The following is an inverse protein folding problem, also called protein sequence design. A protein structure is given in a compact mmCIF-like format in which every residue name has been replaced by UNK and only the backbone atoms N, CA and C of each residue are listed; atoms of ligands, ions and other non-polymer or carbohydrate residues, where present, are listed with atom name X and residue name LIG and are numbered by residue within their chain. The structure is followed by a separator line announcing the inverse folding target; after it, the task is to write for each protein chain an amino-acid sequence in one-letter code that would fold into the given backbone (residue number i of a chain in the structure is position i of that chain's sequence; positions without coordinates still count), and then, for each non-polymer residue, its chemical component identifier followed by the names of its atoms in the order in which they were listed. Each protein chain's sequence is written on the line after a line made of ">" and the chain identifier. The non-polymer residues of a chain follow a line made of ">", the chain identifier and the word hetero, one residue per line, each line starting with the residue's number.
data_IF_092063830835
#
_entry.id   IF_092063830835
#
_cell.length_a   1.000
_cell.length_b   1.000
_cell.length_c   1.000
_cell.angle_alpha   90.00
_cell.angle_beta   90.00
_cell.angle_gamma   90.00
#
_symmetry.space_group_name_H-M   'P 1'
#
loop_
_entity.id
_entity.type
_entity.pdbx_description
1 polymer ?
#
# COMPACT_ATOMS: atom_id res chain seq x y z
N UNK A 1 -22.73 -32.45 4.32
CA UNK A 1 -23.45 -32.20 3.03
C UNK A 1 -23.74 -31.13 3.05
N UNK A 2 -23.27 -30.16 3.36
CA UNK A 2 -23.60 -28.99 3.28
C UNK A 2 -22.09 -28.47 2.14
N UNK A 3 -21.18 -29.09 2.67
CA UNK A 3 -20.16 -28.75 2.01
C UNK A 3 -20.08 -28.82 0.35
N UNK A 4 -20.52 -30.10 -0.11
CA UNK A 4 -20.63 -30.53 -0.89
C UNK A 4 -21.46 -29.09 -2.00
N UNK A 5 -22.23 -28.79 -1.65
CA UNK A 5 -23.39 -27.40 -2.06
C UNK A 5 -22.42 -26.19 -2.64
N UNK A 6 -21.31 -26.34 -1.72
CA UNK A 6 -20.67 -25.15 -2.33
C UNK A 6 -19.69 -25.04 -3.42
N UNK A 7 -18.85 -26.45 -3.33
CA UNK A 7 -17.79 -27.33 -4.07
C UNK A 7 -18.38 -28.03 -5.40
N UNK A 8 -19.39 -27.27 -5.95
CA UNK A 8 -19.79 -27.49 -7.17
C UNK A 8 -18.63 -27.37 -8.24
N UNK A 9 -18.52 -28.13 -9.58
CA UNK A 9 -17.25 -27.81 -10.56
C UNK A 9 -16.99 -26.73 -11.13
N UNK A 10 -18.50 -26.07 -11.32
CA UNK A 10 -18.34 -24.82 -11.87
C UNK A 10 -18.18 -23.89 -10.86
N UNK A 11 -18.56 -23.76 -9.83
CA UNK A 11 -17.71 -22.62 -8.67
C UNK A 11 -16.32 -22.84 -8.55
N UNK A 12 -15.90 -24.30 -8.41
CA UNK A 12 -14.05 -24.41 -8.58
C UNK A 12 -13.89 -23.84 -9.83
N UNK A 13 -14.28 -24.19 -10.80
CA UNK A 13 -13.47 -23.16 -12.04
C UNK A 13 -13.67 -21.91 -12.06
N UNK A 14 -15.32 -21.47 -11.85
CA UNK A 14 -14.91 -19.96 -11.83
C UNK A 14 -14.12 -19.27 -10.80
N UNK A 15 -13.74 -19.94 -9.35
CA UNK A 15 -12.69 -19.50 -8.30
C UNK A 15 -11.63 -19.00 -8.64
N UNK A 16 -10.79 -20.82 -9.44
CA UNK A 16 -9.78 -20.79 -9.92
C UNK A 16 -9.94 -19.66 -11.33
N UNK A 17 -10.63 -19.26 -12.49
CA UNK A 17 -10.40 -18.18 -13.40
C UNK A 17 -10.70 -16.42 -12.35
N UNK A 18 -11.34 -16.57 -11.66
CA UNK A 18 -11.35 -15.52 -10.98
C UNK A 18 -9.74 -15.54 -10.10
N UNK A 19 -9.25 -16.31 -9.81
CA UNK A 19 -7.91 -15.77 -8.80
C UNK A 19 -7.29 -15.35 -9.95
N UNK A 20 -6.54 -16.26 -10.86
CA UNK A 20 -6.28 -16.32 -11.67
C UNK A 20 -6.23 -14.60 -12.63
N UNK A 21 -7.29 -14.14 -12.99
CA UNK A 21 -7.63 -12.84 -13.44
C UNK A 21 -7.24 -11.73 -12.48
N UNK A 22 -7.65 -11.89 -11.36
CA UNK A 22 -7.78 -10.81 -10.78
C UNK A 22 -5.62 -11.01 -10.33
N UNK A 23 -5.06 -11.98 -9.50
CA UNK A 23 -3.50 -11.70 -9.56
C UNK A 23 -3.11 -10.94 -10.70
N UNK A 24 -3.23 -11.77 -11.87
CA UNK A 24 -2.71 -11.10 -13.07
C UNK A 24 -2.71 -9.49 -13.65
N UNK A 25 -4.11 -9.21 -13.17
CA UNK A 25 -4.37 -7.60 -13.21
C UNK A 25 -3.76 -6.76 -12.09
N UNK A 26 -3.68 -7.66 -10.51
CA UNK A 26 -2.72 -7.11 -9.87
C UNK A 26 -1.10 -6.86 -10.09
N UNK A 27 -0.14 -7.76 -10.61
CA UNK A 27 0.92 -8.09 -11.39
C UNK A 27 0.72 -6.86 -12.20
N UNK A 28 -0.16 -6.78 -13.37
CA UNK A 28 -0.21 -5.57 -14.02
C UNK A 28 -0.04 -4.20 -13.63
N UNK A 29 -1.04 -4.17 -12.69
CA UNK A 29 -1.10 -2.36 -11.92
C UNK A 29 0.24 -2.46 -11.31
N UNK A 30 0.65 -3.14 -11.01
CA UNK A 30 2.07 -3.12 -9.48
C UNK A 30 3.13 -2.59 -10.68
N UNK A 31 3.38 -3.60 -11.75
CA UNK A 31 4.37 -3.50 -12.79
C UNK A 31 4.38 -1.65 -13.12
N UNK A 32 3.43 -1.09 -13.67
CA UNK A 32 3.11 0.23 -14.08
C UNK A 32 3.54 0.81 -13.13
N UNK A 33 2.65 0.78 -11.53
CA UNK A 33 2.85 1.63 -10.82
C UNK A 33 4.51 1.90 -9.87
N UNK A 34 5.45 0.88 -10.01
CA UNK A 34 6.57 0.51 -9.71
C UNK A 34 7.82 1.99 -10.51
N UNK A 35 7.23 1.95 -11.85
CA UNK A 35 7.97 2.99 -12.60
C UNK A 35 7.44 4.43 -12.06
N UNK A 36 6.70 4.45 -12.04
CA UNK A 36 5.80 5.69 -11.27
C UNK A 36 6.06 6.25 -10.20
N UNK A 37 6.14 5.30 -8.90
CA UNK A 37 6.69 5.87 -8.20
C UNK A 37 8.13 5.81 -7.58
N UNK A 38 8.84 5.53 -8.94
CA UNK A 38 10.28 6.00 -8.69
C UNK A 38 10.58 7.44 -9.42
N UNK A 39 9.53 8.01 -10.59
CA UNK A 39 9.59 9.32 -11.08
C UNK A 39 8.43 10.75 -10.31
N UNK A 40 7.59 10.03 -9.42
CA UNK A 40 6.99 10.79 -8.52
C UNK A 40 7.40 11.21 -7.29
N UNK A 41 7.71 9.85 -6.75
CA UNK A 41 8.02 9.77 -5.07
C UNK A 41 9.31 9.20 -4.39
N UNK A 42 10.58 9.75 -5.72
CA UNK A 42 11.76 9.69 -5.52
C UNK A 42 11.69 10.40 -4.20
N UNK A 43 12.72 9.83 -3.23
CA UNK A 43 13.32 9.92 -2.04
C UNK A 43 12.15 11.20 -1.01
N UNK A 44 10.71 10.97 -1.46
CA UNK A 44 9.56 10.98 -0.42
C UNK A 44 10.02 10.91 0.60
N UNK A 45 10.47 9.48 1.36
CA UNK A 45 11.02 9.49 2.80
C UNK A 45 12.35 9.79 3.39
N UNK A 46 12.69 10.76 2.63
CA UNK A 46 14.09 11.48 2.92
C UNK A 46 13.79 12.70 3.34
N UNK A 47 12.54 13.33 2.16
CA UNK A 47 12.13 14.49 1.95
C UNK A 47 11.11 14.85 3.63
N UNK A 48 10.26 13.26 4.14
CA UNK A 48 9.66 13.70 4.91
C UNK A 48 10.08 13.95 6.69
N UNK A 49 11.13 12.56 6.45
CA UNK A 49 11.87 12.21 8.18
C UNK A 49 12.73 13.97 7.64
N UNK A 50 13.51 14.69 6.90
CA UNK A 50 13.79 16.12 7.04
C UNK A 50 12.59 17.19 7.60
N UNK A 51 11.56 17.14 6.49
CA UNK A 51 10.71 17.98 7.54
C UNK A 51 10.05 18.23 8.59
N UNK A 52 9.69 16.51 8.68
CA UNK A 52 9.44 16.03 9.79
C UNK A 52 9.75 16.20 11.23
N UNK A 53 10.93 15.88 10.73
CA UNK A 53 12.45 15.92 11.92
C UNK A 53 12.65 17.09 12.18
N UNK A 54 12.78 18.38 11.46
CA UNK A 54 12.17 19.69 11.87
C UNK A 54 11.27 19.90 12.44
N UNK A 55 10.11 20.04 12.32
CA UNK A 55 8.93 20.48 13.03
C UNK A 55 8.92 20.04 14.30
N UNK A 56 9.09 18.62 14.17
CA UNK A 56 9.34 17.92 16.06
C UNK A 56 10.52 18.94 16.29
N UNK A 57 11.43 18.71 15.97
CA UNK A 57 12.78 19.76 16.92
C UNK A 57 11.93 21.27 16.90
N UNK A 58 11.51 21.93 16.09
CA UNK A 58 10.85 23.26 16.41
C UNK A 58 9.97 23.28 17.35
N UNK A 59 8.70 22.25 17.13
CA UNK A 59 7.59 21.78 18.44
C UNK A 59 7.97 21.66 19.33
N UNK A 60 9.45 21.15 20.01
CA UNK A 60 10.12 20.68 21.12
C UNK A 60 10.43 21.86 21.87
N UNK A 61 11.44 22.26 21.18
CA UNK A 61 12.29 23.84 21.29
C UNK A 61 10.98 24.71 21.96
N UNK A 62 10.09 24.81 21.17
CA UNK A 62 9.16 26.18 21.75
C UNK A 62 8.68 25.32 22.96
N UNK A 63 7.86 24.02 22.60
CA UNK A 63 7.12 23.59 24.32
C UNK A 63 8.05 23.92 25.29
N UNK A 64 9.19 23.74 25.32
CA UNK A 64 10.49 23.66 26.15
C UNK A 64 10.23 25.23 26.84
N UNK A 65 10.71 25.69 25.85
CA UNK A 65 10.61 27.36 25.97
C UNK A 65 9.72 28.29 26.74
N UNK A 66 8.18 28.43 25.76
CA UNK A 66 7.02 28.59 25.85
C UNK A 66 6.24 27.85 26.87
N UNK A 67 6.64 26.53 27.25
CA UNK A 67 5.39 25.60 28.54
C UNK A 67 6.45 25.62 29.74
N UNK A 68 6.54 27.06 30.18
CA UNK A 68 7.08 27.53 31.50
C UNK A 68 4.72 27.98 32.30
#
# INVERSE_FOLDING_TARGET
>A
MFLSAFFTPGRIVFMIFFIIAFVSLMIWSYRKDSDNHNRYYKNAGKKVFLYGGLILIVFVIVRLLAGH
#
